data_IF_224619575826
#
_entry.id   IF_224619575826
#
_cell.length_a   1.000
_cell.length_b   1.000
_cell.length_c   1.000
_cell.angle_alpha   90.00
_cell.angle_beta   90.00
_cell.angle_gamma   90.00
#
_symmetry.space_group_name_H-M   'P 1'
#
loop_
_entity.id
_entity.type
_entity.pdbx_description
1 polymer ?
#
# COMPACT_ATOMS: atom_id res chain seq x y z
N UNK A 1 4.47 5.25 -4.09
CA UNK A 1 3.30 5.44 -4.61
C UNK A 1 2.10 5.41 -3.47
N UNK A 2 1.90 4.42 -3.66
CA UNK A 2 0.45 4.23 -2.95
C UNK A 2 0.75 4.07 -1.55
N UNK A 3 1.32 3.97 -0.84
CA UNK A 3 1.62 4.08 0.63
C UNK A 3 1.49 6.27 0.71
N UNK A 4 2.21 6.73 -0.11
CA UNK A 4 2.32 7.63 0.47
C UNK A 4 0.92 8.44 -0.12
N UNK A 5 0.00 7.98 -1.17
CA UNK A 5 -1.23 8.79 -1.19
C UNK A 5 -2.34 8.11 -0.22
N UNK A 6 -2.22 6.83 0.15
CA UNK A 6 -2.86 6.39 0.89
C UNK A 6 -2.56 7.19 2.73
N UNK A 7 -1.58 8.01 2.89
CA UNK A 7 -1.67 8.95 4.07
C UNK A 7 -2.29 10.15 4.03
N UNK A 8 -2.73 10.47 2.43
CA UNK A 8 -3.55 11.70 2.12
C UNK A 8 -2.64 12.88 1.76
N UNK A 9 -1.37 12.51 0.98
CA UNK A 9 -0.52 13.15 -0.24
C UNK A 9 -1.65 13.51 -0.84
N UNK A 10 -1.36 14.86 -1.94
CA UNK A 10 -1.98 15.06 -2.91
C UNK A 10 -1.51 14.66 -4.44
N UNK A 11 -0.12 14.10 -4.12
CA UNK A 11 0.69 13.47 -5.38
C UNK A 11 1.99 13.44 -4.97
N UNK A 12 2.53 12.63 -5.93
CA UNK A 12 4.15 11.93 -5.77
C UNK A 12 5.11 12.46 -7.24
N UNK A 13 5.69 12.99 -6.08
CA UNK A 13 7.10 13.44 -7.68
C UNK A 13 8.11 12.46 -7.63
N UNK A 14 8.35 11.46 -8.33
CA UNK A 14 9.62 10.48 -9.06
C UNK A 14 10.34 10.84 -10.37
N UNK A 15 11.44 10.49 -10.17
CA UNK A 15 12.26 10.37 -11.21
C UNK A 15 13.00 8.93 -11.58
N UNK A 16 14.24 8.76 -10.11
CA UNK A 16 14.92 7.90 -10.41
C UNK A 16 14.70 6.49 -10.50
N UNK A 17 13.07 6.41 -9.64
CA UNK A 17 12.50 5.07 -9.77
C UNK A 17 12.11 4.57 -11.12
N UNK A 18 11.56 5.10 -11.80
CA UNK A 18 11.13 5.15 -13.47
C UNK A 18 12.45 4.90 -14.39
N UNK A 19 13.14 6.52 -14.16
CA UNK A 19 14.38 6.19 -15.26
C UNK A 19 15.33 5.16 -15.14
N UNK A 20 15.52 4.65 -14.07
CA UNK A 20 16.19 3.27 -13.26
C UNK A 20 15.79 2.34 -13.70
N UNK A 21 14.81 2.36 -13.70
CA UNK A 21 13.77 1.22 -14.22
C UNK A 21 14.61 0.12 -15.41
N UNK A 22 14.59 -0.99 -15.76
CA UNK A 22 14.50 -2.58 -16.66
C UNK A 22 13.30 -2.19 -17.33
N UNK A 23 12.28 -1.50 -17.55
CA UNK A 23 11.47 -1.24 -18.07
C UNK A 23 10.49 0.17 -17.80
N UNK A 24 11.44 1.32 -18.26
CA UNK A 24 11.12 3.02 -18.33
C UNK A 24 9.27 2.50 -18.09
N UNK A 25 8.68 2.56 -19.41
CA UNK A 25 6.89 2.74 -19.96
C UNK A 25 6.19 1.70 -19.00
N UNK A 26 6.45 0.57 -18.79
CA UNK A 26 6.01 0.01 -17.44
C UNK A 26 5.93 0.05 -16.39
N UNK A 27 7.11 0.52 -15.69
CA UNK A 27 7.37 1.12 -14.77
C UNK A 27 6.44 2.63 -14.26
N UNK A 28 6.26 3.20 -15.32
CA UNK A 28 5.48 4.41 -15.58
C UNK A 28 3.88 4.15 -15.49
N UNK A 29 3.50 3.06 -16.08
CA UNK A 29 2.04 2.39 -16.17
C UNK A 29 1.73 2.44 -14.66
N UNK A 30 2.57 1.53 -13.79
CA UNK A 30 2.56 0.70 -12.41
C UNK A 30 2.42 2.01 -11.54
N UNK A 31 3.55 3.26 -11.35
CA UNK A 31 3.62 4.40 -10.75
C UNK A 31 2.17 4.96 -11.09
N UNK A 32 1.66 5.16 -12.05
CA UNK A 32 0.14 6.02 -12.47
C UNK A 32 -0.93 5.05 -11.63
N UNK A 33 -0.85 3.56 -11.70
CA UNK A 33 -1.64 2.47 -11.08
C UNK A 33 -1.55 3.04 -9.61
N UNK A 34 -0.27 2.81 -9.11
CA UNK A 34 0.03 2.59 -7.48
C UNK A 34 -0.63 3.97 -6.86
N UNK A 35 -0.56 5.36 -7.86
CA UNK A 35 -1.33 6.82 -7.20
C UNK A 35 -2.62 6.57 -7.42
N UNK A 36 -3.34 6.11 -8.22
CA UNK A 36 -4.86 6.38 -8.50
C UNK A 36 -5.04 5.11 -6.90
N UNK A 37 -4.65 3.92 -6.73
CA UNK A 37 -5.50 3.00 -6.36
C UNK A 37 -4.93 3.41 -4.38
N UNK A 38 -3.78 4.34 -4.19
CA UNK A 38 -3.94 4.57 -3.16
C UNK A 38 -4.75 5.81 -2.66
N UNK A 39 -4.71 6.62 -3.93
CA UNK A 39 -5.66 7.75 -3.56
C UNK A 39 -7.07 7.29 -3.45
N UNK A 40 -7.33 6.40 -3.88
CA UNK A 40 -8.87 5.53 -3.94
C UNK A 40 -8.95 4.58 -2.50
N UNK A 41 -7.96 3.98 -2.14
CA UNK A 41 -7.77 3.61 -0.85
C UNK A 41 -7.83 4.42 0.60
N UNK A 42 -7.14 5.74 0.15
CA UNK A 42 -7.66 6.79 1.31
C UNK A 42 -9.05 7.49 1.52
N UNK A 43 -9.54 7.54 0.44
CA UNK A 43 -10.92 8.01 0.24
C UNK A 43 -11.98 6.79 0.64
N UNK A 44 -11.49 5.52 0.85
CA UNK A 44 -12.17 4.45 0.98
C UNK A 44 -12.51 4.72 2.48
N UNK A 45 -11.50 5.07 3.32
CA UNK A 45 -11.33 4.97 4.58
C UNK A 45 -10.50 3.27 4.96
N UNK A 46 -9.55 2.77 4.74
CA UNK A 46 -8.87 1.80 5.15
C UNK A 46 -9.04 1.42 6.53
N UNK A 47 -9.37 -0.01 6.88
CA UNK A 47 -9.18 -0.68 8.09
C UNK A 47 -8.37 -0.36 9.22
N UNK A 48 -8.71 0.28 10.13
CA UNK A 48 -8.07 0.53 11.41
C UNK A 48 -7.30 -0.29 11.91
N UNK A 49 -5.78 -0.05 12.01
CA UNK A 49 -5.00 -1.55 13.07
C UNK A 49 -4.92 -1.78 14.13
N UNK A 50 -5.77 -2.77 14.31
CA UNK A 50 -5.92 -3.19 15.81
C UNK A 50 -4.56 -3.39 16.40
N UNK A 51 -4.57 -2.45 17.48
CA UNK A 51 -3.18 -2.73 18.50
C UNK A 51 -3.03 -4.63 18.88
N UNK A 52 -3.93 -5.06 19.60
CA UNK A 52 -3.90 -6.18 19.32
C UNK A 52 -4.38 -7.34 18.48
N UNK A 53 -3.51 -8.10 17.80
CA UNK A 53 -3.83 -9.23 17.08
C UNK A 53 -4.71 -10.26 18.02
N UNK A 54 -6.01 -10.76 17.59
CA UNK A 54 -6.47 -11.77 17.69
C UNK A 54 -5.48 -12.47 16.87
N UNK A 55 -5.31 -13.44 17.45
CA UNK A 55 -4.03 -14.72 17.02
C UNK A 55 -4.86 -15.36 15.77
N UNK A 56 -5.00 -15.92 14.94
CA UNK A 56 -5.62 -16.19 13.91
C UNK A 56 -5.60 -18.23 13.92
N UNK A 57 -4.49 -18.33 14.60
CA UNK A 57 -4.28 -19.52 15.54
C UNK A 57 -4.54 -19.30 17.08
N UNK A 58 -5.59 -19.48 17.50
CA UNK A 58 -5.75 -20.24 18.85
C UNK A 58 -4.77 -20.63 19.75
N UNK A 59 -3.95 -20.51 20.28
CA UNK A 59 -2.99 -21.68 21.26
C UNK A 59 -4.09 -22.74 22.74
N UNK A 60 -5.42 -21.91 22.21
CA UNK A 60 -6.14 -22.29 22.90
C UNK A 60 -6.70 -23.91 22.31
N UNK A 61 -5.89 -24.69 22.69
CA UNK A 61 -6.12 -26.24 21.81
C UNK A 61 -5.20 -27.16 21.92
N UNK A 62 -4.00 -26.46 23.36
CA UNK A 62 -2.93 -27.53 23.32
C UNK A 62 -3.93 -28.34 24.41
N UNK A 63 -4.54 -29.42 24.39
CA UNK A 63 -5.23 -30.01 24.98
C UNK A 63 -3.95 -31.30 26.27
N UNK A 64 -3.92 -31.13 26.99
CA UNK A 64 -3.25 -31.50 28.25
C UNK A 64 -4.06 -32.01 29.11
#
# INVERSE_FOLDING_TARGET
AAIAMELGCDGVLMNTAIAGARNPVLMASAMRKAVEAGREAFLAGRIPRKRYASASSPVDGLIG
#
